data_IF_262949757944
#
_entry.id   IF_262949757944
#
_cell.length_a   1.000
_cell.length_b   1.000
_cell.length_c   1.000
_cell.angle_alpha   90.00
_cell.angle_beta   90.00
_cell.angle_gamma   90.00
#
_symmetry.space_group_name_H-M   'P 1'
#
loop_
_entity.id
_entity.type
_entity.pdbx_description
1 polymer ?
#
# COMPACT_ATOMS: atom_id res chain seq x y z
N UNK A 1 -5.80 13.75 -21.39
CA UNK A 1 -5.16 13.86 -20.17
C UNK A 1 -5.69 14.31 -19.32
N UNK A 2 -6.49 14.65 -18.25
CA UNK A 2 -6.84 15.21 -17.70
C UNK A 2 -6.76 14.86 -15.63
N UNK A 3 -6.58 15.95 -15.54
CA UNK A 3 -6.86 16.21 -13.43
C UNK A 3 -7.88 15.37 -13.03
N UNK A 4 -9.47 15.29 -13.88
CA UNK A 4 -10.34 14.59 -13.65
C UNK A 4 -10.01 13.33 -13.45
N UNK A 5 -10.44 13.25 -14.62
CA UNK A 5 -10.06 11.65 -15.23
C UNK A 5 -8.61 10.74 -14.44
N UNK A 6 -7.94 11.29 -14.08
CA UNK A 6 -6.87 10.47 -13.06
C UNK A 6 -7.29 10.43 -11.70
N UNK A 7 -7.70 11.21 -11.22
CA UNK A 7 -8.21 11.40 -9.78
C UNK A 7 -9.46 10.26 -10.00
N UNK A 8 -10.65 10.23 -10.78
CA UNK A 8 -11.29 8.94 -11.11
C UNK A 8 -10.78 7.89 -10.99
N UNK A 9 -9.65 7.37 -11.63
CA UNK A 9 -8.82 6.21 -11.48
C UNK A 9 -8.26 6.18 -10.41
N UNK A 10 -7.71 7.12 -10.02
CA UNK A 10 -7.27 6.77 -8.26
C UNK A 10 -8.03 6.20 -7.40
N UNK A 11 -9.40 6.76 -7.22
CA UNK A 11 -10.09 6.60 -6.33
C UNK A 11 -11.03 5.42 -6.93
N UNK A 12 -10.83 4.87 -8.32
CA UNK A 12 -11.22 3.47 -8.38
C UNK A 12 -10.43 2.59 -7.96
N UNK A 13 -9.07 2.60 -7.85
CA UNK A 13 -7.81 2.03 -6.96
C UNK A 13 -8.18 1.80 -6.01
N UNK A 14 -8.66 2.75 -4.99
CA UNK A 14 -8.82 2.57 -3.72
C UNK A 14 -10.18 1.75 -3.28
N UNK A 15 -11.01 1.90 -4.18
CA UNK A 15 -12.61 0.76 -3.80
C UNK A 15 -12.22 -0.13 -4.00
N UNK A 16 -11.35 -0.50 -5.09
CA UNK A 16 -11.45 -2.10 -5.64
C UNK A 16 -10.84 -2.98 -4.99
N UNK A 17 -9.30 -1.98 -4.04
CA UNK A 17 -8.64 -2.63 -2.79
C UNK A 17 -9.12 -2.76 -1.83
N UNK A 18 -10.28 -1.97 -1.24
CA UNK A 18 -10.99 -2.10 0.07
C UNK A 18 -12.29 -3.20 -0.31
N UNK A 19 -12.73 -3.46 -1.50
CA UNK A 19 -13.80 -4.04 -2.11
C UNK A 19 -12.83 -5.53 -2.41
N UNK A 20 -12.25 -5.79 -3.00
CA UNK A 20 -11.64 -6.68 -3.03
C UNK A 20 -11.59 -7.22 -4.65
N UNK A 21 -12.02 -6.09 -5.12
CA UNK A 21 -12.40 -6.53 -6.39
C UNK A 21 -10.80 -6.52 -7.84
N UNK A 22 -9.73 -7.13 -7.26
CA UNK A 22 -8.51 -6.92 -7.84
C UNK A 22 -8.69 -7.30 -9.33
N UNK A 23 -9.40 -7.69 -9.76
CA UNK A 23 -9.61 -8.13 -11.56
C UNK A 23 -9.49 -6.79 -12.10
N UNK A 24 -10.22 -5.59 -11.42
CA UNK A 24 -10.29 -4.35 -12.17
C UNK A 24 -8.90 -4.05 -12.31
N UNK A 25 -7.96 -3.86 -11.90
CA UNK A 25 -6.92 -4.10 -11.66
C UNK A 25 -6.20 -3.78 -13.54
N UNK A 26 -6.78 -5.11 -14.02
CA UNK A 26 -6.46 -4.65 -15.82
C UNK A 26 -6.84 -3.65 -16.21
N UNK A 27 -7.93 -2.91 -15.60
CA UNK A 27 -8.29 -1.70 -16.16
C UNK A 27 -7.78 -0.16 -15.59
N UNK A 28 -7.37 -0.44 -14.23
CA UNK A 28 -6.68 0.41 -13.78
C UNK A 28 -5.21 1.04 -14.30
N UNK A 29 -4.71 0.10 -14.56
CA UNK A 29 -3.08 0.09 -14.53
C UNK A 29 -2.87 -0.02 -16.08
N UNK A 30 -1.56 0.43 -16.82
CA UNK A 30 -1.49 0.15 -17.75
C UNK A 30 -0.66 -0.98 -18.08
N UNK A 31 -0.84 -1.97 -18.97
CA UNK A 31 -0.48 -3.17 -18.89
C UNK A 31 1.47 -3.60 -19.03
N UNK A 32 1.97 -2.65 -19.19
CA UNK A 32 3.45 -2.16 -19.28
C UNK A 32 3.80 -1.25 -17.76
N UNK A 33 3.10 -0.92 -16.81
CA UNK A 33 3.07 0.07 -15.68
C UNK A 33 4.47 -0.61 -14.43
N UNK A 34 5.07 0.36 -14.29
CA UNK A 34 5.83 0.51 -13.75
C UNK A 34 6.03 0.37 -12.24
N UNK A 35 6.18 -0.12 -11.11
CA UNK A 35 6.30 -0.04 -9.86
C UNK A 35 8.08 0.08 -9.59
N UNK A 36 8.20 1.73 -8.78
CA UNK A 36 9.54 1.82 -8.54
C UNK A 36 9.43 1.31 -7.01
N UNK A 37 8.91 1.15 -6.04
CA UNK A 37 9.27 0.66 -5.15
C UNK A 37 8.41 -0.84 -4.59
N UNK A 38 8.78 -1.76 -5.71
CA UNK A 38 8.00 -3.07 -5.91
C UNK A 38 8.25 -3.76 -4.20
N UNK A 39 6.91 -4.58 -3.92
CA UNK A 39 6.98 -5.21 -2.62
C UNK A 39 8.26 -6.77 -3.21
N UNK A 40 9.04 -7.13 -2.25
CA UNK A 40 10.15 -8.30 -2.26
C UNK A 40 8.99 -9.49 -3.46
N UNK A 41 9.57 -10.11 -4.53
CA UNK A 41 8.93 -10.95 -4.75
C UNK A 41 7.72 -10.30 -5.62
N UNK A 42 7.43 -8.75 -5.67
CA UNK A 42 6.31 -8.60 -6.55
C UNK A 42 6.59 -8.71 -8.41
N UNK A 43 5.81 -9.23 -8.57
CA UNK A 43 5.90 -9.18 -10.42
C UNK A 43 5.47 -8.07 -11.18
N UNK A 44 6.13 -8.06 -12.22
CA UNK A 44 5.62 -7.19 -13.46
C UNK A 44 3.95 -6.77 -13.87
N UNK A 45 3.89 -5.82 -14.18
CA UNK A 45 2.86 -5.31 -14.72
C UNK A 45 1.07 -5.41 -13.53
N UNK A 46 0.45 -5.10 -13.87
CA UNK A 46 -0.95 -5.10 -13.29
C UNK A 46 -0.91 -6.45 -12.02
N UNK A 47 -0.17 -7.59 -12.67
CA UNK A 47 -0.35 -8.94 -11.78
C UNK A 47 0.33 -9.01 -10.82
N UNK A 48 1.29 -7.86 -10.91
CA UNK A 48 2.36 -7.67 -9.42
C UNK A 48 1.54 -7.41 -8.15
N UNK A 49 0.90 -6.09 -8.83
CA UNK A 49 -0.63 -5.63 -7.95
C UNK A 49 -1.59 -6.18 -7.46
N UNK A 50 -2.03 -7.21 -8.44
CA UNK A 50 -3.26 -8.14 -7.65
C UNK A 50 -2.49 -9.26 -7.15
N UNK A 51 -0.98 -9.54 -7.18
CA UNK A 51 -0.89 -10.73 -6.73
C UNK A 51 -0.16 -9.93 -5.12
N UNK A 52 0.08 -8.89 -4.44
CA UNK A 52 0.79 -7.99 -4.01
C UNK A 52 -0.89 -7.65 -2.73
N UNK A 53 -1.44 -7.34 -3.48
CA UNK A 53 -2.58 -7.00 -2.81
C UNK A 53 -3.63 -8.38 -2.12
N UNK A 54 -3.70 -9.20 -3.36
CA UNK A 54 -4.47 -10.56 -3.01
C UNK A 54 -3.66 -10.90 -1.36
N UNK A 55 -2.62 -11.37 -1.49
CA UNK A 55 -1.85 -11.75 -0.19
C UNK A 55 -2.09 -10.78 0.80
N UNK A 56 -1.95 -9.50 0.67
CA UNK A 56 -2.15 -8.33 1.73
C UNK A 56 -3.40 -8.81 2.54
N UNK A 57 -4.91 -9.09 1.52
CA UNK A 57 -5.91 -9.06 2.12
C UNK A 57 -6.03 -10.45 2.61
N UNK A 58 -5.51 -11.51 2.65
CA UNK A 58 -5.13 -12.50 3.00
C UNK A 58 -5.05 -12.68 4.55
N UNK A 59 -3.46 -11.93 4.71
CA UNK A 59 -3.37 -11.22 5.48
C UNK A 59 -4.55 -10.66 6.37
N UNK A 60 -4.98 -9.63 6.11
CA UNK A 60 -5.68 -8.85 6.62
C UNK A 60 -7.48 -8.53 5.69
N UNK A 61 -8.32 -9.68 6.49
CA UNK A 61 -9.16 -10.01 5.22
C UNK A 61 -10.26 -8.25 5.60
N UNK A 62 -9.78 -7.56 6.51
CA UNK A 62 -10.81 -6.69 6.93
C UNK A 62 -10.27 -5.13 6.28
N UNK A 63 -8.96 -5.03 5.45
CA UNK A 63 -7.96 -4.45 5.48
C UNK A 63 -9.17 -3.20 4.50
N UNK A 64 -8.42 -2.01 4.92
CA UNK A 64 -9.38 -0.73 4.78
C UNK A 64 -8.04 0.59 4.32
N UNK A 65 -8.05 1.10 3.57
CA UNK A 65 -7.11 1.86 2.75
C UNK A 65 -8.06 3.30 2.80
N UNK A 66 -7.80 4.79 3.72
CA UNK A 66 -8.53 5.84 3.92
C UNK A 66 -7.56 6.62 3.16
N UNK A 67 -7.66 7.64 2.26
CA UNK A 67 -7.09 8.50 1.79
C UNK A 67 -7.55 9.69 2.79
N UNK A 68 -6.26 10.39 2.97
CA UNK A 68 -6.02 11.35 4.16
C UNK A 68 -6.44 12.39 3.29
N UNK A 69 -5.28 12.79 2.28
CA UNK A 69 -5.19 13.68 1.46
C UNK A 69 -4.85 13.22 0.21
N UNK A 70 -4.90 14.48 -0.70
CA UNK A 70 -5.09 13.83 -2.37
C UNK A 70 -4.28 15.40 -3.02
N UNK A 71 -3.47 15.31 -3.76
CA UNK A 71 -3.20 16.57 -4.88
C UNK A 71 -2.81 15.88 -5.68
N UNK A 72 -3.41 16.58 -6.98
CA UNK A 72 -3.69 16.09 -8.41
C UNK A 72 -3.17 17.48 -9.76
N UNK A 73 -2.68 16.71 -10.46
CA UNK A 73 -2.43 17.54 -11.59
C UNK A 73 -2.55 16.34 -12.88
N UNK A 74 -2.45 17.06 -14.05
CA UNK A 74 -2.75 16.63 -15.29
C UNK A 74 -1.61 15.26 -15.72
N UNK A 75 -1.33 14.78 -14.53
CA UNK A 75 -0.45 13.93 -15.28
C UNK A 75 0.01 12.96 -13.64
N UNK A 76 -0.19 13.55 -12.76
CA UNK A 76 -0.32 12.76 -11.17
C UNK A 76 -1.13 12.89 -10.27
N UNK A 77 -1.54 11.81 -9.75
CA UNK A 77 -1.83 11.72 -8.00
C UNK A 77 -0.72 11.35 -7.36
N UNK A 78 -1.26 12.23 -6.03
CA UNK A 78 -0.16 11.91 -5.13
C UNK A 78 -1.10 11.81 -3.79
N UNK A 79 -1.21 10.84 -2.92
CA UNK A 79 -2.21 10.73 -1.74
C UNK A 79 -0.95 10.25 -0.27
N UNK A 80 -2.06 11.02 0.27
CA UNK A 80 -1.42 10.58 2.31
C UNK A 80 -2.34 9.32 2.57
N UNK A 81 -2.21 8.55 2.93
CA UNK A 81 -3.72 7.40 3.05
C UNK A 81 -3.37 6.58 4.42
N UNK A 82 -4.19 6.18 5.06
CA UNK A 82 -4.18 5.00 6.50
C UNK A 82 -4.34 3.77 5.77
N UNK A 83 -3.75 2.56 6.19
CA UNK A 83 -4.16 1.27 6.13
C UNK A 83 -4.78 0.81 7.49
N UNK A 84 -5.87 -0.18 7.33
CA UNK A 84 -6.37 -0.33 8.91
C UNK A 84 -6.28 -2.31 8.57
N UNK A 85 -6.02 -3.04 9.59
CA UNK A 85 -6.68 -4.17 9.20
C UNK A 85 -6.34 -4.85 10.95
N UNK A 86 -7.45 -6.49 10.76
CA UNK A 86 -6.98 -7.40 11.35
C UNK A 86 -5.78 -8.37 10.78
N UNK A 87 -5.22 -8.86 11.90
CA UNK A 87 -4.43 -10.00 11.36
C UNK A 87 -5.38 -11.12 11.27
N UNK A 88 -5.38 -12.09 10.14
CA UNK A 88 -5.81 -13.25 10.54
C UNK A 88 -5.38 -14.44 9.47
N UNK A 89 -4.41 -13.75 8.63
CA UNK A 89 -3.43 -14.75 7.98
C UNK A 89 -1.62 -14.28 7.79
N UNK A 90 -1.35 -15.33 7.47
CA UNK A 90 0.24 -15.24 7.92
C UNK A 90 0.34 -13.78 7.01
N UNK A 91 1.57 -13.06 7.42
CA UNK A 91 2.07 -12.07 6.80
C UNK A 91 3.52 -11.71 7.45
N UNK A 92 3.91 -11.28 5.92
CA UNK A 92 6.31 -11.71 6.01
C UNK A 92 6.54 -12.73 7.16
N UNK A 93 6.30 -13.44 7.51
CA UNK A 93 6.82 -14.72 8.27
C UNK A 93 6.10 -14.28 9.69
N UNK A 94 5.40 -13.80 9.82
CA UNK A 94 4.69 -13.68 10.93
C UNK A 94 3.61 -14.55 11.20
N UNK A 95 3.37 -15.32 11.89
CA UNK A 95 1.65 -16.38 12.15
C UNK A 95 1.07 -15.56 12.38
N UNK A 96 -0.61 -15.66 11.66
CA UNK A 96 -1.75 -14.88 12.76
C UNK A 96 -1.68 -14.52 13.92
N UNK A 97 -1.93 -13.14 14.35
CA UNK A 97 -1.99 -12.80 15.62
C UNK A 97 -3.16 -12.21 16.05
N UNK A 98 -3.89 -12.40 15.58
CA UNK A 98 -4.80 -11.35 15.60
C UNK A 98 -5.38 -10.22 15.59
N UNK A 99 -4.38 -9.55 15.83
CA UNK A 99 -4.44 -7.83 16.31
C UNK A 99 -4.58 -6.73 15.04
N UNK A 100 -5.39 -6.19 15.85
CA UNK A 100 -5.15 -4.86 14.62
C UNK A 100 -3.91 -3.78 14.62
N UNK A 101 -4.17 -3.47 12.96
CA UNK A 101 -3.13 -2.52 12.77
C UNK A 101 -3.30 -1.28 12.35
N UNK A 102 -2.90 -0.11 12.51
CA UNK A 102 -2.93 0.89 11.71
C UNK A 102 -1.55 1.25 11.03
N UNK A 103 -1.95 2.11 10.09
CA UNK A 103 -0.62 2.24 9.40
C UNK A 103 -0.46 3.40 8.24
N UNK A 104 0.51 4.37 8.14
CA UNK A 104 0.46 5.04 6.65
C UNK A 104 0.93 5.12 5.52
N UNK A 105 0.92 5.75 4.81
CA UNK A 105 1.85 5.77 3.45
C UNK A 105 1.20 6.62 2.67
N UNK A 106 2.51 6.65 1.36
CA UNK A 106 2.04 8.06 0.70
C UNK A 106 2.59 7.19 -0.68
N UNK A 107 1.71 7.69 -1.55
CA UNK A 107 2.66 7.38 -2.89
C UNK A 107 1.47 8.65 -3.83
N UNK A 108 2.75 8.17 -5.16
CA UNK A 108 2.46 8.78 -6.53
C UNK A 108 2.21 8.31 -7.28
N UNK A 109 1.31 8.42 -8.04
CA UNK A 109 1.14 7.96 -9.53
C UNK A 109 1.14 8.52 -10.84
N UNK A 110 1.65 7.79 -11.62
CA UNK A 110 1.91 8.66 -12.83
C UNK A 110 0.97 8.00 -13.80
N UNK A 111 0.25 8.97 -14.80
CA UNK A 111 -1.05 8.65 -15.92
C UNK A 111 -0.38 8.80 -17.08
N UNK A 112 -1.18 7.56 -18.15
CA UNK A 112 -1.31 7.71 -19.10
C UNK A 112 -2.11 8.83 -20.11
N UNK A 113 -2.13 8.38 -21.15
CA UNK A 113 -3.44 9.29 -21.87
C UNK A 113 -4.76 9.06 -21.88
N UNK A 114 -4.60 7.85 -21.70
CA UNK A 114 -6.13 6.75 -21.14
C UNK A 114 -6.49 7.16 -19.79
N UNK A 115 -5.66 8.11 -18.75
CA UNK A 115 -6.04 7.99 -17.58
C UNK A 115 -5.57 6.35 -16.87
N UNK A 116 -4.53 5.48 -17.64
CA UNK A 116 -4.17 4.47 -16.32
C UNK A 116 -2.98 4.59 -15.95
N UNK A 117 -2.89 3.81 -14.77
CA UNK A 117 -1.20 4.19 -14.07
C UNK A 117 -0.40 3.64 -14.64
N UNK A 118 0.72 4.31 -15.44
CA UNK A 118 2.05 3.62 -15.60
C UNK A 118 3.12 3.87 -14.95
N UNK A 119 3.13 4.53 -14.28
CA UNK A 119 4.34 3.82 -12.84
C UNK A 119 3.80 4.84 -11.46
N UNK A 120 4.69 4.16 -10.51
CA UNK A 120 3.83 4.30 -9.26
C UNK A 120 5.30 4.41 -8.11
N UNK A 121 5.68 5.36 -7.61
CA UNK A 121 6.41 5.81 -6.39
C UNK A 121 5.77 5.62 -4.84
N UNK A 122 6.00 4.96 -3.92
CA UNK A 122 5.43 4.47 -2.84
C UNK A 122 5.96 4.20 -1.49
N UNK A 123 5.76 4.81 -0.53
CA UNK A 123 6.83 3.75 0.80
C UNK A 123 5.14 4.18 1.94
N UNK A 124 5.40 2.85 2.37
CA UNK A 124 4.65 3.15 3.75
C UNK A 124 5.22 2.32 5.08
N UNK A 125 4.64 2.70 6.36
CA UNK A 125 5.46 2.15 7.43
C UNK A 125 4.76 0.48 7.49
N UNK A 126 5.88 -0.01 6.46
CA UNK A 126 5.81 -1.51 7.06
C UNK A 126 6.32 -2.24 8.38
N UNK A 127 7.33 -1.12 8.83
CA UNK A 127 8.08 -1.80 10.29
C UNK A 127 6.97 -1.36 11.30
N UNK A 128 6.58 -0.11 11.19
CA UNK A 128 5.68 0.10 12.02
C UNK A 128 4.41 -1.08 12.41
N UNK A 129 3.68 -1.47 10.32
CA UNK A 129 2.88 -2.72 10.62
C UNK A 129 3.73 -4.25 11.64
N UNK A 130 5.14 -4.26 11.14
CA UNK A 130 5.51 -5.51 11.88
C UNK A 130 5.52 -5.22 13.88
N UNK A 131 6.01 -4.26 13.97
CA UNK A 131 5.86 -3.87 15.37
C UNK A 131 4.50 -3.93 16.15
N UNK A 132 3.61 -3.69 15.48
CA UNK A 132 2.65 -3.83 15.90
C UNK A 132 2.15 -5.15 16.07
N UNK A 133 2.50 -6.32 15.04
CA UNK A 133 1.70 -7.56 14.98
C UNK A 133 3.01 -8.13 16.22
N UNK A 134 4.13 -7.81 16.18
CA UNK A 134 5.10 -8.35 17.23
C UNK A 134 5.29 -7.68 18.46
N UNK A 135 4.12 -7.82 19.49
CA UNK A 135 4.36 -7.12 20.64
C UNK A 135 6.13 -7.86 21.31
N UNK A 136 6.66 -8.80 21.40
CA UNK A 136 7.50 -8.87 21.77
C UNK A 136 8.87 -8.15 21.22
N UNK A 137 8.70 -8.23 20.15
CA UNK A 137 9.87 -7.47 19.19
C UNK A 137 9.74 -5.84 19.64
N UNK A 138 8.56 -5.70 19.59
CA UNK A 138 8.34 -3.92 19.88
C UNK A 138 8.96 -3.84 20.87
N UNK A 139 8.62 -4.36 22.23
CA UNK A 139 8.80 -4.25 23.70
C UNK A 139 10.42 -3.93 23.21
N UNK A 140 11.22 -5.09 22.95
CA UNK A 140 12.89 -4.95 22.50
C UNK A 140 12.91 -3.81 22.37
N UNK A 141 12.38 -3.27 20.94
CA UNK A 141 12.71 -1.98 20.42
C UNK A 141 12.27 -0.55 21.40
N UNK A 142 11.22 -0.66 21.94
CA UNK A 142 11.32 0.35 23.28
C UNK A 142 12.23 0.55 24.08
N UNK A 143 13.14 -0.74 24.75
CA UNK A 143 13.75 -0.83 25.74
C UNK A 143 15.22 -0.71 25.00
N UNK A 144 15.06 -0.31 23.72
CA UNK A 144 16.88 -0.35 23.03
C UNK A 144 17.14 0.89 22.04
N UNK A 145 16.05 2.35 22.26
CA UNK A 145 15.96 3.08 21.33
C UNK A 145 17.14 3.42 20.38
N UNK A 146 16.48 3.78 19.42
CA UNK A 146 17.90 3.68 18.58
C UNK A 146 18.72 4.99 18.53
N UNK A 147 20.39 4.13 18.87
CA UNK A 147 20.93 4.94 18.88
C UNK A 147 21.52 5.32 17.51
N UNK A 148 20.03 5.25 17.77
CA UNK A 148 20.02 5.57 17.10
C UNK A 148 19.79 5.81 16.72
N UNK A 149 19.35 6.27 17.13
CA UNK A 149 19.35 6.21 16.28
C UNK A 149 19.52 7.13 15.83
N UNK A 150 19.38 7.40 16.58
CA UNK A 150 19.15 6.97 16.24
C UNK A 150 18.81 7.79 15.99
N UNK A 151 19.19 8.10 16.28
CA UNK A 151 19.34 7.98 16.55
C UNK A 151 18.61 8.45 15.91
N UNK A 152 18.93 8.09 16.83
CA UNK A 152 18.57 8.12 16.26
C UNK A 152 18.17 8.33 15.97
N UNK A 153 18.37 8.96 16.94
CA UNK A 153 18.20 8.36 16.72
C UNK A 153 17.99 8.40 16.03
#
# INVERSE_FOLDING_TARGET
MSKEANVATAKKMGEAINNGRLEEFHEIFAADVVDHDPAPDQGKGPEGFISFFTHFRRAFPDLKIVVEHMVADEDNVAIAYTVTGTQEGPFQGISPTGKKIKARGMQITKFDSSAKIKERWGSSDELGIMQQLDAEKSAISMDHPPAISGATA
#
